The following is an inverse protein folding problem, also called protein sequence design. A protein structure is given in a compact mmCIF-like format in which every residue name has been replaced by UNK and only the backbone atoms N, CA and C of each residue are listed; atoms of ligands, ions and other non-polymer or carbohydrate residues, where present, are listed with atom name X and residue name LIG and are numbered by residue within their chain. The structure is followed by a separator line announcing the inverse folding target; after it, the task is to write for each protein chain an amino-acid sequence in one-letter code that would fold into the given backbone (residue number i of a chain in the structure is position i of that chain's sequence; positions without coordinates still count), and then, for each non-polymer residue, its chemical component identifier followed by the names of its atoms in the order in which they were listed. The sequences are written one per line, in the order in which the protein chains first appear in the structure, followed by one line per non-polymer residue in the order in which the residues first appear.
data_IF_591193376354
#
_entry.id   IF_591193376354
#
_cell.length_a   1.000
_cell.length_b   1.000
_cell.length_c   1.000
_cell.angle_alpha   90.00
_cell.angle_beta   90.00
_cell.angle_gamma   90.00
#
_symmetry.space_group_name_H-M   'P 1'
#
loop_
_entity.id
_entity.type
_entity.pdbx_description
1 polymer ?
#
# COMPACT_ATOMS: atom_id res chain seq x y z
N UNK A 1 3.21 43.17 -14.07
CA UNK A 1 3.10 42.11 -12.29
C UNK A 1 1.96 42.02 -12.24
N UNK A 2 1.32 40.63 -12.09
CA UNK A 2 0.16 39.97 -11.85
C UNK A 2 1.33 39.19 -10.58
N UNK A 3 0.61 39.30 -9.22
CA UNK A 3 0.65 38.53 -8.31
C UNK A 3 0.49 36.85 -8.40
N UNK A 4 1.15 36.25 -8.67
CA UNK A 4 0.23 34.38 -8.64
C UNK A 4 -0.03 34.19 -7.24
N UNK A 5 -1.01 34.22 -7.05
CA UNK A 5 -1.96 34.01 -5.66
C UNK A 5 -1.39 32.60 -5.33
N UNK A 6 -0.54 32.42 -4.18
CA UNK A 6 -0.25 31.21 -3.73
C UNK A 6 -1.83 30.18 -3.15
N UNK A 7 -2.18 29.39 -3.73
CA UNK A 7 -3.27 29.06 -3.64
C UNK A 7 -3.17 28.22 -2.10
N UNK A 8 -3.54 28.83 -1.07
CA UNK A 8 -3.53 28.10 0.17
C UNK A 8 -4.90 26.83 0.25
N UNK A 9 -4.00 25.83 0.37
CA UNK A 9 -4.66 24.60 0.77
C UNK A 9 -6.17 25.02 1.61
N UNK A 10 -7.21 24.47 1.60
CA UNK A 10 -8.22 24.75 2.34
C UNK A 10 -7.63 23.89 3.72
N UNK A 11 -7.87 24.40 5.28
CA UNK A 11 -7.51 23.70 6.35
C UNK A 11 -8.89 23.31 6.82
N UNK A 12 -10.34 23.63 6.33
CA UNK A 12 -11.44 23.01 7.37
C UNK A 12 -12.07 22.54 5.85
N UNK A 13 -13.19 21.81 6.21
CA UNK A 13 -14.24 21.24 5.31
C UNK A 13 -15.22 22.42 4.84
N UNK A 14 -15.04 23.24 5.80
CA UNK A 14 -16.00 24.97 5.35
C UNK A 14 -15.47 25.77 4.40
N UNK A 15 -13.89 25.70 4.74
CA UNK A 15 -13.28 26.48 3.45
C UNK A 15 -13.51 26.02 2.48
N UNK A 16 -13.20 24.45 2.15
CA UNK A 16 -13.44 23.91 0.93
C UNK A 16 -14.89 23.80 0.58
N UNK A 17 -15.80 23.72 1.41
CA UNK A 17 -17.01 23.51 0.82
C UNK A 17 -17.56 25.31 0.13
N UNK A 18 -17.23 26.17 0.81
CA UNK A 18 -17.17 27.39 0.44
C UNK A 18 -16.03 27.81 -0.72
N UNK A 19 -15.27 27.14 -1.26
CA UNK A 19 -14.62 27.28 -2.28
C UNK A 19 -15.73 26.46 -3.80
N UNK A 20 -16.49 25.73 -3.38
CA UNK A 20 -17.09 24.86 -4.18
C UNK A 20 -18.03 25.51 -4.87
N UNK A 21 -18.87 26.33 -3.49
CA UNK A 21 -20.81 26.59 -4.03
C UNK A 21 -19.83 28.04 -4.35
N UNK A 22 -18.38 28.79 -4.63
CA UNK A 22 -18.36 30.21 -5.08
C UNK A 22 -18.66 30.22 -6.65
N UNK A 23 -18.87 28.67 -7.29
CA UNK A 23 -20.19 28.61 -8.51
C UNK A 23 -21.40 28.42 -7.98
N UNK A 24 -21.99 29.61 -8.84
CA UNK A 24 -23.13 29.32 -8.45
C UNK A 24 -24.23 28.56 -9.05
N UNK A 25 -23.49 27.68 -10.33
CA UNK A 25 -23.90 26.49 -10.74
C UNK A 25 -24.06 25.45 -10.27
N UNK A 26 -23.28 25.45 -8.96
CA UNK A 26 -22.31 23.74 -8.32
C UNK A 26 -23.46 24.37 -7.25
N UNK A 27 -23.62 25.78 -6.58
CA UNK A 27 -24.08 25.80 -5.37
C UNK A 27 -25.86 25.43 -5.38
N UNK A 28 -26.37 25.82 -6.68
CA UNK A 28 -27.96 25.26 -7.13
C UNK A 28 -28.25 24.03 -7.04
N UNK A 29 -26.77 22.92 -8.02
CA UNK A 29 -27.01 21.84 -8.08
C UNK A 29 -27.00 20.81 -6.72
N UNK A 30 -26.08 21.48 -5.65
CA UNK A 30 -25.66 20.78 -4.21
C UNK A 30 -27.34 21.10 -3.50
N UNK A 31 -27.67 22.57 -3.40
CA UNK A 31 -28.89 22.92 -2.74
C UNK A 31 -30.39 21.86 -2.53
N UNK A 32 -30.42 21.67 -4.64
CA UNK A 32 -31.19 20.74 -4.74
C UNK A 32 -31.21 19.43 -4.94
N UNK A 33 -29.65 18.80 -4.94
CA UNK A 33 -29.24 17.74 -4.05
C UNK A 33 -29.62 16.91 -3.40
N UNK A 34 -29.08 17.78 -1.43
CA UNK A 34 -29.54 17.92 -0.39
C UNK A 34 -31.03 18.28 0.26
N UNK A 35 -31.51 18.30 -0.69
CA UNK A 35 -33.06 19.00 -0.60
C UNK A 35 -32.74 20.29 0.27
N UNK A 36 -32.37 21.22 0.20
CA UNK A 36 -32.07 22.42 1.31
C UNK A 36 -31.90 23.43 0.84
N UNK A 37 -32.24 24.64 1.02
CA UNK A 37 -32.34 26.18 0.84
C UNK A 37 -30.63 26.18 0.74
N UNK A 38 -30.17 27.37 -0.46
CA UNK A 38 -28.89 27.53 -0.98
C UNK A 38 -28.08 28.48 0.19
N UNK A 39 -29.33 29.19 0.78
CA UNK A 39 -28.54 30.28 1.90
C UNK A 39 -28.06 29.47 3.14
N UNK A 40 -28.82 27.36 3.10
CA UNK A 40 -28.00 26.91 4.13
C UNK A 40 -26.71 26.62 3.88
N UNK A 41 -26.21 26.25 2.80
CA UNK A 41 -24.86 26.25 2.43
C UNK A 41 -24.13 27.25 2.41
N UNK A 42 -24.54 28.79 2.27
CA UNK A 42 -23.86 29.43 2.61
C UNK A 42 -23.61 30.08 3.73
N UNK A 43 -24.69 29.36 5.04
CA UNK A 43 -24.10 29.25 6.59
C UNK A 43 -23.25 28.30 6.92
N UNK A 44 -23.32 27.27 6.13
CA UNK A 44 -21.98 25.94 6.35
C UNK A 44 -21.11 26.37 6.52
N UNK A 45 -20.73 26.88 4.83
CA UNK A 45 -19.28 27.25 4.41
C UNK A 45 -18.91 28.64 5.39
N UNK A 46 -19.78 29.66 5.74
CA UNK A 46 -19.53 30.19 6.64
C UNK A 46 -19.54 30.29 8.14
N UNK A 47 -19.72 29.11 8.43
CA UNK A 47 -19.40 28.04 10.14
C UNK A 47 -20.82 28.95 11.04
N UNK A 48 -21.81 29.46 10.38
CA UNK A 48 -22.67 30.36 11.56
C UNK A 48 -23.91 29.00 11.45
N UNK A 49 -23.49 28.01 10.83
CA UNK A 49 -24.38 26.51 11.44
C UNK A 49 -24.03 25.81 10.71
N UNK A 50 -23.99 24.32 11.06
CA UNK A 50 -23.60 23.17 11.07
C UNK A 50 -24.74 21.59 10.24
N UNK A 51 -24.24 21.37 9.15
CA UNK A 51 -25.42 20.18 9.09
C UNK A 51 -26.00 19.61 10.48
N UNK A 52 -27.32 19.39 10.63
CA UNK A 52 -27.81 19.24 12.08
C UNK A 52 -27.88 17.34 11.90
N UNK A 53 -28.10 16.58 10.80
CA UNK A 53 -28.37 15.40 10.75
C UNK A 53 -27.19 14.68 10.04
N UNK A 54 -27.04 13.93 10.45
CA UNK A 54 -25.73 12.74 10.03
C UNK A 54 -26.34 12.46 8.77
N UNK A 55 -27.81 12.22 7.62
CA UNK A 55 -28.17 12.50 6.54
C UNK A 55 -27.78 13.25 5.54
N UNK A 56 -27.45 14.87 6.37
CA UNK A 56 -27.16 15.55 5.30
C UNK A 56 -25.88 15.87 4.73
N UNK A 57 -25.09 15.59 6.05
CA UNK A 57 -23.41 14.91 5.73
C UNK A 57 -22.93 13.96 4.55
N UNK A 58 -23.83 12.78 4.95
CA UNK A 58 -24.08 11.94 3.68
C UNK A 58 -23.77 12.21 2.61
N UNK A 59 -25.39 12.96 2.38
CA UNK A 59 -26.08 13.40 1.03
C UNK A 59 -24.88 14.10 0.47
N UNK A 60 -24.05 15.16 1.54
CA UNK A 60 -23.28 16.13 0.46
C UNK A 60 -21.82 15.21 0.36
N UNK A 61 -21.58 14.66 0.75
CA UNK A 61 -20.41 13.00 0.64
C UNK A 61 -20.82 13.03 -0.85
N UNK A 62 -21.81 12.40 -0.87
CA UNK A 62 -22.57 11.72 -2.09
C UNK A 62 -22.41 12.73 -3.25
N UNK A 63 -22.89 14.20 -3.03
CA UNK A 63 -23.23 14.97 -4.36
C UNK A 63 -21.99 15.18 -4.96
N UNK A 64 -20.81 15.15 -4.33
CA UNK A 64 -19.42 15.49 -4.25
C UNK A 64 -18.37 14.31 -4.74
N UNK A 65 -18.32 13.28 -5.72
CA UNK A 65 -17.82 12.02 -5.59
C UNK A 65 -16.15 12.72 -5.69
N UNK A 66 -15.74 13.63 -6.83
CA UNK A 66 -14.72 14.10 -7.25
C UNK A 66 -13.63 14.55 -6.61
N UNK A 67 -14.43 15.12 -5.12
CA UNK A 67 -13.68 15.78 -3.86
C UNK A 67 -14.22 15.08 -2.71
N UNK A 68 -14.83 13.75 -2.23
CA UNK A 68 -14.47 13.12 -1.29
C UNK A 68 -14.30 12.62 -0.52
N UNK A 69 -12.88 12.72 -0.92
CA UNK A 69 -11.77 11.90 -0.24
C UNK A 69 -11.02 13.19 0.58
N UNK A 70 -10.86 14.16 0.22
CA UNK A 70 -10.81 15.88 0.98
C UNK A 70 -11.85 15.91 1.83
N UNK A 71 -12.70 16.14 1.61
CA UNK A 71 -14.11 16.37 2.19
C UNK A 71 -14.52 15.43 3.28
N UNK A 72 -14.19 14.52 3.49
CA UNK A 72 -14.81 13.31 4.24
C UNK A 72 -13.24 13.21 5.37
N UNK A 73 -12.39 13.35 4.81
CA UNK A 73 -10.82 13.47 5.71
C UNK A 73 -11.30 14.59 6.65
N UNK A 74 -11.66 15.45 6.00
CA UNK A 74 -11.66 17.37 6.87
C UNK A 74 -13.19 17.38 7.57
N UNK A 75 -14.02 16.49 6.90
CA UNK A 75 -15.33 16.33 8.17
C UNK A 75 -15.20 15.52 9.11
N UNK A 76 -14.31 14.23 8.89
CA UNK A 76 -14.56 13.20 10.37
C UNK A 76 -14.33 13.58 11.96
N UNK A 77 -13.62 14.82 12.14
CA UNK A 77 -13.23 15.34 13.32
C UNK A 77 -14.80 15.77 13.86
N UNK A 78 -15.61 16.22 12.40
CA UNK A 78 -17.43 16.83 13.21
C UNK A 78 -18.01 15.65 13.20
N UNK A 79 -17.76 14.94 11.95
CA UNK A 79 -19.11 13.78 11.48
C UNK A 79 -18.44 12.27 11.76
N UNK A 80 -17.88 11.77 12.66
CA UNK A 80 -17.25 10.40 12.29
C UNK A 80 -18.47 9.54 12.00
N UNK A 81 -19.40 9.75 12.90
CA UNK A 81 -20.49 8.23 12.37
C UNK A 81 -20.98 8.42 11.05
N UNK A 82 -21.86 9.48 10.46
CA UNK A 82 -21.93 9.68 8.84
C UNK A 82 -21.19 9.12 8.00
N UNK A 83 -20.03 10.06 8.36
CA UNK A 83 -18.67 9.30 7.55
C UNK A 83 -18.78 8.15 7.62
N UNK A 84 -18.48 7.29 8.41
CA UNK A 84 -18.64 6.11 8.59
C UNK A 84 -19.51 5.33 7.84
N UNK A 85 -20.49 5.59 7.82
CA UNK A 85 -22.03 4.89 7.26
C UNK A 85 -21.57 4.80 5.86
N UNK A 86 -21.47 6.15 5.03
CA UNK A 86 -20.70 6.34 3.66
C UNK A 86 -19.80 5.87 3.27
N UNK A 87 -18.76 5.42 4.03
CA UNK A 87 -17.55 4.27 3.64
C UNK A 87 -18.59 3.03 3.57
N UNK A 88 -18.91 2.83 4.51
CA UNK A 88 -19.57 1.18 4.34
C UNK A 88 -20.92 1.04 2.99
N UNK A 89 -21.38 2.03 2.68
CA UNK A 89 -22.24 1.66 1.63
C UNK A 89 -21.68 1.53 0.23
N UNK A 90 -20.42 2.65 0.19
CA UNK A 90 -20.05 2.55 -1.09
C UNK A 90 -19.10 1.28 -0.89
N UNK A 91 -18.85 0.70 0.12
CA UNK A 91 -18.28 -0.87 0.05
C UNK A 91 -19.12 -1.45 -0.52
N UNK A 92 -20.49 -1.78 -0.59
CA UNK A 92 -21.40 -2.56 -0.86
C UNK A 92 -21.53 -2.51 -2.20
N UNK A 93 -21.52 -1.04 -2.32
CA UNK A 93 -21.68 -0.86 -4.17
C UNK A 93 -20.35 -1.00 -5.20
N UNK A 94 -19.46 -0.41 -4.29
CA UNK A 94 -17.86 -0.85 -5.00
C UNK A 94 -17.65 -2.57 -5.38
N UNK A 95 -18.55 -3.33 -4.35
CA UNK A 95 -18.04 -4.88 -4.17
C UNK A 95 -18.81 -5.45 -5.36
N UNK A 96 -20.42 -4.71 -5.75
CA UNK A 96 -20.94 -4.92 -6.90
C UNK A 96 -20.33 -4.71 -8.14
N UNK A 97 -19.25 -3.70 -8.14
CA UNK A 97 -18.51 -3.30 -9.41
C UNK A 97 -17.43 -3.80 -9.52
N UNK A 98 -16.53 -4.19 -8.73
CA UNK A 98 -15.82 -5.33 -8.51
C UNK A 98 -15.94 -6.22 -9.29
N UNK A 99 -15.84 -6.52 -10.52
CA UNK A 99 -15.58 -7.66 -11.08
C UNK A 99 -14.28 -8.29 -10.99
N UNK A 100 -14.70 -9.71 -11.87
CA UNK A 100 -13.50 -10.46 -11.75
C UNK A 100 -12.06 -9.77 -12.45
N UNK A 101 -10.96 -10.45 -12.52
CA UNK A 101 -9.88 -9.94 -13.28
C UNK A 101 -10.40 -9.91 -15.16
N UNK A 102 -10.20 -9.20 -15.51
CA UNK A 102 -10.55 -9.07 -16.83
C UNK A 102 -9.88 -10.11 -17.81
N UNK A 103 -10.10 -10.80 -18.57
CA UNK A 103 -9.69 -11.62 -19.41
C UNK A 103 -8.81 -11.07 -20.19
N UNK A 104 -9.05 -10.23 -20.87
CA UNK A 104 -7.73 -9.45 -21.86
C UNK A 104 -6.67 -8.94 -20.93
N UNK A 105 -6.74 -8.73 -19.24
CA UNK A 105 -5.35 -8.94 -18.32
C UNK A 105 -5.08 -10.20 -18.79
N UNK A 106 -5.95 -11.32 -18.04
CA UNK A 106 -5.11 -12.72 -18.06
C UNK A 106 -4.19 -12.94 -19.58
N UNK A 107 -4.86 -13.05 -20.68
CA UNK A 107 -3.97 -13.14 -21.80
C UNK A 107 -2.95 -12.48 -21.89
N UNK A 108 -2.79 -10.80 -21.37
CA UNK A 108 -1.54 -9.93 -21.51
C UNK A 108 -0.36 -10.40 -21.02
N UNK A 109 -0.93 -11.20 -19.59
CA UNK A 109 -0.12 -11.60 -18.25
C UNK A 109 0.78 -12.96 -19.42
N UNK A 110 0.01 -13.90 -19.94
CA UNK A 110 0.09 -14.82 -20.16
C UNK A 110 1.72 -14.56 -21.46
N UNK A 111 0.99 -13.97 -22.35
CA UNK A 111 2.19 -13.43 -23.46
C UNK A 111 3.10 -12.73 -22.63
N UNK A 112 3.17 -12.12 -22.06
CA UNK A 112 4.40 -11.05 -21.03
C UNK A 112 5.16 -12.44 -20.87
N UNK A 113 4.50 -13.51 -19.85
CA UNK A 113 5.37 -14.86 -19.68
C UNK A 113 5.98 -15.59 -20.40
N UNK A 114 5.05 -15.71 -21.63
CA UNK A 114 6.14 -16.21 -22.78
C UNK A 114 6.99 -15.72 -23.69
N UNK A 115 6.89 -14.52 -23.77
CA UNK A 115 7.82 -13.93 -24.47
C UNK A 115 8.67 -12.93 -23.60
N UNK A 116 8.79 -12.42 -22.55
CA UNK A 116 9.44 -11.57 -22.24
C UNK A 116 10.80 -12.41 -21.41
N UNK A 117 11.72 -12.22 -21.85
CA UNK A 117 13.48 -12.79 -21.01
C UNK A 117 13.13 -12.58 -20.00
N UNK A 118 14.07 -13.79 -19.48
CA UNK A 118 13.60 -13.72 -17.88
C UNK A 118 13.97 -12.89 -16.51
N UNK A 119 14.69 -12.14 -16.86
CA UNK A 119 15.68 -10.98 -15.70
C UNK A 119 14.68 -9.70 -16.36
N UNK A 120 13.70 -9.33 -17.09
CA UNK A 120 12.79 -8.78 -17.25
C UNK A 120 11.48 -9.10 -16.85
N UNK A 121 11.22 -10.09 -17.47
CA UNK A 121 9.47 -10.80 -16.84
C UNK A 121 9.19 -11.01 -15.85
N UNK A 122 9.73 -10.94 -14.70
CA UNK A 122 9.71 -10.67 -13.06
C UNK A 122 9.20 -9.23 -12.99
N UNK A 123 10.14 -8.24 -13.38
CA UNK A 123 9.74 -6.75 -13.44
C UNK A 123 8.50 -6.23 -13.70
N UNK A 124 8.13 -6.87 -14.97
CA UNK A 124 7.18 -6.48 -16.04
C UNK A 124 5.73 -7.09 -15.65
N UNK A 125 5.79 -8.50 -15.40
CA UNK A 125 4.50 -9.17 -14.35
C UNK A 125 4.41 -8.71 -13.38
N UNK A 126 5.08 -8.25 -12.06
CA UNK A 126 4.53 -7.49 -10.94
C UNK A 126 4.39 -6.39 -11.04
N UNK A 127 5.01 -5.48 -11.99
CA UNK A 127 4.50 -4.11 -12.15
C UNK A 127 2.92 -4.11 -13.09
N UNK A 128 2.81 -5.21 -13.73
CA UNK A 128 1.32 -4.88 -14.81
C UNK A 128 0.36 -5.30 -13.54
N UNK A 129 0.28 -6.47 -12.64
CA UNK A 129 -0.28 -6.55 -11.82
C UNK A 129 -0.82 -5.85 -10.91
N UNK A 130 0.65 -5.27 -9.92
CA UNK A 130 0.56 -4.10 -8.87
C UNK A 130 -0.55 -2.88 -9.43
N UNK A 131 -0.47 -2.54 -10.44
CA UNK A 131 -0.92 -1.22 -11.39
C UNK A 131 -2.40 -1.45 -11.68
N UNK A 132 -2.73 -2.45 -12.57
CA UNK A 132 -4.38 -3.22 -12.37
C UNK A 132 -4.99 -3.41 -10.88
N UNK A 133 -4.06 -4.17 -10.26
CA UNK A 133 -5.02 -4.34 -9.27
C UNK A 133 -5.33 -2.86 -8.47
N UNK A 134 -4.41 -1.99 -8.42
CA UNK A 134 -4.14 -0.76 -7.22
C UNK A 134 -5.55 0.21 -7.95
N UNK A 135 -5.72 -0.11 -9.53
CA UNK A 135 -6.95 0.47 -10.27
C UNK A 135 -8.56 0.18 -10.13
N UNK A 136 -7.71 -1.57 -10.05
CA UNK A 136 -9.38 -1.90 -9.78
C UNK A 136 -9.84 -1.74 -8.34
N UNK A 137 -8.80 -1.73 -7.17
CA UNK A 137 -9.49 -1.63 -5.80
C UNK A 137 -9.68 -0.63 -5.85
N UNK A 138 -9.18 0.71 -6.45
CA UNK A 138 -9.03 1.88 -6.28
C UNK A 138 -9.43 3.26 -7.10
N UNK A 139 -11.08 2.53 -8.15
CA UNK A 139 -11.87 3.09 -8.78
C UNK A 139 -12.09 4.79 -8.48
N UNK A 140 -11.91 5.43 -6.95
CA UNK A 140 -12.08 6.93 -7.00
C UNK A 140 -10.99 7.32 -6.90
N UNK A 141 -9.88 6.47 -6.88
CA UNK A 141 -8.71 7.19 -6.63
C UNK A 141 -8.05 7.92 -5.03
N UNK A 142 -8.59 7.06 -4.33
CA UNK A 142 -8.66 7.35 -2.47
C UNK A 142 -7.15 7.02 -2.29
N UNK A 143 -6.31 6.45 -3.41
CA UNK A 143 -4.79 6.37 -2.42
C UNK A 143 -4.68 4.74 -1.85
N UNK A 144 -5.24 3.75 -2.44
CA UNK A 144 -4.97 2.51 -2.27
C UNK A 144 -3.46 2.15 -3.09
N UNK A 145 -2.54 1.71 -1.49
CA UNK A 145 -0.79 0.77 -2.00
C UNK A 145 -1.03 -0.42 -1.87
N UNK A 146 -0.55 -0.71 -3.08
CA UNK A 146 0.04 -2.19 -3.20
C UNK A 146 1.37 -2.41 -3.11
N UNK A 147 1.75 -3.05 -2.03
CA UNK A 147 3.26 -3.58 -2.16
C UNK A 147 3.82 -5.28 -2.18
N UNK A 148 4.73 -5.57 -2.72
CA UNK A 148 5.15 -6.95 -3.38
C UNK A 148 6.45 -7.16 -2.13
N UNK A 149 6.11 -8.56 -1.49
CA UNK A 149 7.32 -8.14 -0.29
C UNK A 149 8.10 -9.51 -0.88
N UNK A 150 9.10 -10.10 -1.13
CA UNK A 150 9.55 -11.50 -1.25
C UNK A 150 10.26 -11.90 -0.06
N UNK A 151 10.19 -13.29 -0.01
CA UNK A 151 11.05 -14.13 0.88
C UNK A 151 12.60 -13.92 0.56
N UNK A 152 13.49 -13.50 1.72
CA UNK A 152 14.64 -13.54 1.60
C UNK A 152 15.20 -14.76 2.24
N UNK A 153 16.25 -15.53 1.26
CA UNK A 153 16.74 -16.57 2.14
C UNK A 153 18.44 -16.20 2.43
N UNK A 154 18.22 -16.78 3.33
CA UNK A 154 20.14 -16.24 3.79
C UNK A 154 20.64 -17.65 2.89
N UNK A 155 21.66 -17.34 2.39
CA UNK A 155 22.86 -18.06 1.28
C UNK A 155 23.04 -19.43 2.40
N UNK A 156 23.31 -18.99 3.43
CA UNK A 156 23.95 -20.15 4.72
C UNK A 156 23.49 -21.51 5.32
N UNK A 157 22.15 -20.72 5.34
CA UNK A 157 20.94 -21.42 6.19
C UNK A 157 20.03 -22.01 5.29
N UNK A 158 19.70 -21.56 4.49
CA UNK A 158 18.42 -21.04 3.32
C UNK A 158 17.39 -20.75 4.24
N UNK A 159 16.96 -20.60 5.16
CA UNK A 159 16.22 -19.99 5.69
C UNK A 159 15.60 -18.72 5.59
N UNK A 160 14.64 -18.36 5.54
CA UNK A 160 14.10 -16.89 5.45
C UNK A 160 13.29 -16.19 6.42
N UNK A 161 14.07 -15.18 6.67
CA UNK A 161 14.30 -14.65 8.05
C UNK A 161 13.72 -13.04 8.07
N UNK A 162 13.73 -12.99 6.86
CA UNK A 162 13.08 -11.51 6.52
C UNK A 162 11.82 -11.67 5.17
N UNK A 163 11.33 -10.56 4.71
CA UNK A 163 10.64 -10.08 3.87
C UNK A 163 11.16 -8.94 3.02
N UNK A 164 11.78 -8.44 1.75
CA UNK A 164 12.23 -7.66 1.48
C UNK A 164 10.97 -6.94 0.50
N UNK A 165 10.84 -5.51 0.12
CA UNK A 165 10.16 -5.02 -0.05
C UNK A 165 10.72 -5.23 -1.84
N UNK A 166 9.88 -5.30 -2.50
CA UNK A 166 10.47 -5.48 -4.20
C UNK A 166 9.77 -4.49 -4.84
N UNK A 167 8.23 -4.32 -4.70
CA UNK A 167 7.62 -3.20 -5.54
C UNK A 167 6.92 -2.78 -4.72
N UNK A 168 6.53 -1.16 -5.08
CA UNK A 168 5.08 -0.12 -4.63
C UNK A 168 4.77 0.06 -5.54
N UNK A 169 3.16 -0.07 -5.44
CA UNK A 169 2.35 0.68 -6.18
C UNK A 169 1.68 1.46 -5.80
N UNK A 170 1.16 2.62 -5.57
CA UNK A 170 0.20 3.92 -5.27
C UNK A 170 -0.83 3.96 -6.32
N UNK A 171 -2.00 4.41 -6.21
CA UNK A 171 -2.93 4.73 -7.26
C UNK A 171 -2.97 6.35 -6.83
N UNK A 172 -2.84 6.54 -8.40
CA UNK A 172 -2.73 8.08 -8.49
C UNK A 172 -1.62 8.59 -8.52
N UNK A 173 -0.69 8.52 -7.82
CA UNK A 173 0.68 9.16 -7.74
C UNK A 173 1.58 8.00 -8.71
N UNK A 174 2.79 9.14 -9.02
CA UNK A 174 4.06 8.72 -9.38
C UNK A 174 4.81 7.90 -8.22
N UNK A 175 5.71 7.00 -9.33
CA UNK A 175 6.83 5.65 -8.63
C UNK A 175 7.54 6.67 -7.84
N UNK A 176 7.68 6.38 -6.24
CA UNK A 176 8.30 6.69 -5.42
C UNK A 176 9.82 5.84 -5.46
N UNK A 177 11.05 6.38 -5.40
CA UNK A 177 12.12 5.75 -4.94
C UNK A 177 11.81 4.42 -4.19
N UNK A 178 11.47 3.20 -4.68
CA UNK A 178 11.71 2.17 -4.16
C UNK A 178 12.58 2.13 -3.48
N UNK A 179 13.29 1.94 -1.66
CA UNK A 179 14.03 1.35 -0.88
C UNK A 179 13.96 -0.40 -0.49
N UNK A 180 14.45 -1.19 -0.29
CA UNK A 180 14.37 -2.37 -0.59
C UNK A 180 14.28 -2.78 1.03
N UNK A 181 13.02 -1.38 1.93
CA UNK A 181 12.78 -1.80 3.15
C UNK A 181 12.65 -3.75 3.87
N UNK A 182 12.54 -3.81 4.92
CA UNK A 182 13.00 -5.17 5.32
C UNK A 182 11.97 -5.67 6.34
N UNK A 183 10.80 -6.31 6.09
CA UNK A 183 9.83 -7.10 6.82
C UNK A 183 9.81 -8.22 8.32
N UNK A 184 9.55 -8.08 9.16
CA UNK A 184 9.76 -9.20 10.24
C UNK A 184 8.57 -9.89 10.39
N UNK A 185 8.81 -10.50 11.53
CA UNK A 185 7.55 -11.48 12.28
C UNK A 185 6.47 -10.52 12.78
N UNK A 186 7.14 -9.40 12.98
CA UNK A 186 6.38 -8.40 13.89
C UNK A 186 5.04 -7.73 13.09
N UNK A 187 5.48 -7.77 10.94
CA UNK A 187 4.61 -7.36 10.33
C UNK A 187 3.66 -8.43 9.74
N UNK A 188 1.97 -7.28 9.29
CA UNK A 188 0.93 -8.23 8.98
C UNK A 188 1.45 -9.00 7.52
N UNK A 189 2.56 -8.61 6.76
CA UNK A 189 3.22 -9.52 5.71
C UNK A 189 4.02 -10.29 6.49
N UNK A 190 4.65 -10.31 7.29
CA UNK A 190 5.25 -11.43 8.01
C UNK A 190 4.43 -12.58 8.88
N UNK A 191 3.38 -12.25 9.20
CA UNK A 191 2.17 -13.08 9.36
C UNK A 191 1.61 -13.85 8.90
N UNK A 192 0.81 -13.27 7.71
CA UNK A 192 0.62 -14.03 6.67
C UNK A 192 1.44 -14.86 5.93
N UNK A 193 2.71 -14.59 5.89
CA UNK A 193 3.68 -15.86 5.43
C UNK A 193 4.06 -17.21 6.40
N UNK A 194 4.22 -16.79 7.23
CA UNK A 194 4.37 -17.81 8.16
C UNK A 194 3.00 -18.59 8.81
N UNK A 195 1.88 -18.20 8.58
CA UNK A 195 0.70 -18.76 8.50
C UNK A 195 0.25 -19.15 7.62
N UNK A 196 0.58 -19.16 6.27
CA UNK A 196 0.07 -19.30 5.02
C UNK A 196 -1.28 -19.18 4.86
N UNK A 197 -1.64 -18.14 5.03
CA UNK A 197 -3.60 -17.42 4.72
C UNK A 197 -3.18 -16.12 5.22
N UNK A 198 -3.98 -15.53 4.16
CA UNK A 198 -4.04 -13.84 4.36
C UNK A 198 -4.58 -13.60 6.01
N UNK A 199 -4.07 -12.49 5.89
CA UNK A 199 -4.15 -11.46 7.20
C UNK A 199 -4.85 -10.36 7.30
N UNK A 200 -5.90 -10.14 7.79
CA UNK A 200 -6.89 -8.96 7.37
C UNK A 200 -6.90 -7.78 8.74
N UNK A 201 -6.81 -6.96 8.49
CA UNK A 201 -6.76 -5.62 9.61
C UNK A 201 -7.91 -4.64 9.16
N UNK A 202 -9.10 -5.00 9.32
CA UNK A 202 -10.20 -3.66 9.12
C UNK A 202 -10.15 -2.62 9.71
N UNK A 203 -9.52 -2.24 11.00
CA UNK A 203 -9.39 -1.15 12.31
C UNK A 203 -8.10 -0.89 12.26
N UNK A 204 -7.08 -0.01 12.39
CA UNK A 204 -5.96 -0.02 12.74
C UNK A 204 -6.04 1.40 13.58
N UNK A 205 -6.19 1.16 14.80
CA UNK A 205 -6.18 2.43 15.81
C UNK A 205 -5.12 2.81 16.11
N UNK A 206 -3.53 2.55 16.20
CA UNK A 206 -2.82 3.32 16.23
C UNK A 206 -1.55 2.85 15.17
N UNK A 207 -1.03 3.75 14.74
CA UNK A 207 -0.08 4.06 13.81
C UNK A 207 1.41 3.74 14.21
N UNK A 208 1.48 3.46 15.38
CA UNK A 208 2.77 3.55 15.67
C UNK A 208 3.39 1.91 15.62
N UNK A 209 2.89 0.94 15.29
CA UNK A 209 3.91 0.01 14.21
C UNK A 209 3.89 -0.21 13.24
N UNK A 210 3.56 0.61 12.46
CA UNK A 210 4.00 1.02 11.11
C UNK A 210 5.28 1.56 10.75
N UNK A 211 5.60 0.46 9.58
CA UNK A 211 6.87 1.77 8.93
C UNK A 211 6.59 3.29 8.97
N UNK A 212 7.79 4.25 9.23
CA UNK A 212 7.65 5.58 8.93
C UNK A 212 7.08 5.89 7.57
N UNK A 213 7.59 5.05 6.63
CA UNK A 213 7.31 5.10 5.02
C UNK A 213 5.71 5.26 4.63
N UNK A 214 5.46 4.24 5.96
CA UNK A 214 3.95 4.34 5.56
C UNK A 214 3.09 6.01 6.91
N UNK A 215 3.74 6.43 7.34
CA UNK A 215 3.19 7.45 8.64
C UNK A 215 2.85 8.58 7.82
N UNK A 216 2.89 8.81 6.44
CA UNK A 216 2.61 10.26 5.94
C UNK A 216 1.05 9.35 4.70
N UNK A 217 0.91 8.01 5.25
CA UNK A 217 -0.25 7.10 4.45
C UNK A 217 -1.24 7.51 5.55
N UNK A 218 -2.74 7.75 5.41
CA UNK A 218 -3.45 8.00 6.46
C UNK A 218 -4.31 6.30 6.84
N UNK A 219 -3.40 5.25 6.63
CA UNK A 219 -3.94 3.86 7.16
C UNK A 219 -5.13 3.49 7.92
N UNK A 220 -5.99 2.89 7.71
CA UNK A 220 -7.04 2.27 8.28
C UNK A 220 -7.22 1.33 8.51
N UNK A 221 -7.28 1.00 7.16
CA UNK A 221 -7.03 -0.82 7.26
C UNK A 221 -5.63 -1.47 6.22
N UNK A 222 -5.65 -3.28 6.30
CA UNK A 222 -4.19 -3.71 5.76
C UNK A 222 -5.14 -5.13 5.31
N UNK A 223 -4.29 -5.84 4.14
CA UNK A 223 -4.55 -6.91 4.02
C UNK A 223 -3.56 -7.66 3.40
N UNK A 224 -2.96 -8.71 3.96
CA UNK A 224 -1.43 -9.17 3.66
C UNK A 224 -2.31 -10.80 3.01
N UNK A 225 -1.63 -10.71 1.52
CA UNK A 225 -2.37 -12.58 1.49
C UNK A 225 -0.43 -13.23 0.90
N UNK A 226 -0.29 -14.34 1.55
CA UNK A 226 0.98 -15.03 0.96
C UNK A 226 1.02 -15.05 -0.70
N UNK A 227 2.24 -15.50 -1.38
CA UNK A 227 2.56 -15.90 -2.83
C UNK A 227 2.68 -17.50 -2.53
N UNK A 228 1.66 -17.95 -2.93
CA UNK A 228 1.83 -19.37 -2.26
C UNK A 228 1.51 -20.41 -3.85
N UNK A 229 2.78 -21.26 -4.34
CA UNK A 229 2.17 -22.23 -5.32
C UNK A 229 2.38 -23.74 -5.29
N UNK A 230 1.95 -24.97 -4.88
CA UNK A 230 2.01 -25.93 -4.32
C UNK A 230 2.54 -25.99 -2.95
N UNK A 231 2.11 -25.46 -1.94
CA UNK A 231 2.18 -25.18 -0.70
C UNK A 231 3.87 -24.37 -0.04
N UNK A 232 4.33 -24.39 -0.97
CA UNK A 232 5.03 -23.15 -1.03
C UNK A 232 4.99 -22.05 -1.32
N UNK A 233 6.13 -20.81 -0.46
CA UNK A 233 5.44 -19.52 -0.23
C UNK A 233 6.52 -18.66 -0.98
N UNK A 234 6.46 -17.80 -1.81
CA UNK A 234 7.52 -16.62 -2.42
C UNK A 234 7.75 -15.20 -1.87
N UNK A 235 6.43 -14.68 -1.18
CA UNK A 235 6.10 -13.84 -0.71
C UNK A 235 4.89 -13.85 -0.29
N UNK A 236 4.73 -12.35 0.10
CA UNK A 236 3.61 -11.51 0.00
C UNK A 236 3.31 -10.51 -0.73
N UNK A 237 1.81 -10.32 -1.19
CA UNK A 237 1.43 -9.04 -1.31
C UNK A 237 0.46 -8.42 -0.32
N UNK A 238 0.85 -7.12 0.19
CA UNK A 238 0.19 -6.24 1.02
C UNK A 238 -0.67 -4.90 0.56
N UNK A 239 -1.64 -5.13 0.70
CA UNK A 239 -2.56 -3.88 0.23
C UNK A 239 -2.93 -2.99 1.42
N UNK A 240 -3.02 -1.92 1.26
CA UNK A 240 -3.12 -0.80 2.07
C UNK A 240 -4.13 0.34 1.77
N UNK A 241 -4.87 0.43 2.83
CA UNK A 241 -6.25 1.53 2.48
C UNK A 241 -6.50 2.34 3.49
N UNK A 242 -6.58 3.62 2.83
CA UNK A 242 -7.23 5.01 4.00
C UNK A 242 -8.34 4.75 4.39
N UNK A 243 -9.28 3.51 3.96
CA UNK A 243 -10.82 3.76 4.56
C UNK A 243 -10.71 2.50 5.77
N UNK A 244 -12.03 2.41 6.37
CA UNK A 244 -12.07 1.45 7.41
C UNK A 244 -12.61 0.56 7.14
N UNK A 245 -12.73 -0.99 7.32
CA UNK A 245 -13.59 -2.13 6.68
C UNK A 245 -13.05 -2.43 5.74
N UNK A 246 -12.32 -2.04 4.39
CA UNK A 246 -12.06 -1.96 3.47
C UNK A 246 -12.08 -3.24 2.56
N UNK A 247 -11.39 -4.31 3.61
CA UNK A 247 -11.83 -5.47 2.89
C UNK A 247 -12.68 -6.62 2.85
N UNK A 248 -13.32 -6.32 2.35
CA UNK A 248 -14.62 -7.16 1.77
C UNK A 248 -14.12 -8.78 1.37
N UNK A 249 -15.22 -9.80 1.32
CA UNK A 249 -14.78 -10.85 0.58
C UNK A 249 -14.65 -10.52 -0.74
N UNK A 250 -15.53 -10.06 -1.36
CA UNK A 250 -14.97 -9.76 -3.05
C UNK A 250 -13.94 -9.06 -3.21
N UNK A 251 -13.41 -8.16 -2.46
CA UNK A 251 -11.99 -7.48 -2.92
C UNK A 251 -11.36 -8.60 -2.47
N UNK A 252 -11.13 -9.33 -1.51
CA UNK A 252 -10.01 -10.42 -0.97
C UNK A 252 -9.92 -11.61 -2.24
N UNK A 253 -11.25 -11.62 -2.82
CA UNK A 253 -11.31 -12.54 -4.02
C UNK A 253 -10.92 -12.03 -5.31
N UNK A 254 -10.61 -10.47 -5.66
CA UNK A 254 -9.73 -9.89 -6.94
C UNK A 254 -9.05 -9.97 -6.37
N UNK A 255 -8.12 -9.74 -5.08
CA UNK A 255 -6.47 -10.12 -4.83
C UNK A 255 -5.96 -11.31 -4.76
N UNK A 256 -6.66 -12.72 -4.35
CA UNK A 256 -6.63 -13.71 -4.83
C UNK A 256 -6.56 -14.04 -6.19
N UNK A 257 -7.31 -13.97 -7.08
CA UNK A 257 -7.02 -13.70 -8.49
C UNK A 257 -5.85 -13.43 -8.83
N UNK A 258 -5.24 -12.20 -8.61
CA UNK A 258 -4.25 -11.07 -9.15
C UNK A 258 -2.75 -12.49 -8.27
N UNK A 259 -2.93 -12.63 -7.16
CA UNK A 259 -2.22 -13.15 -6.44
C UNK A 259 -1.67 -14.47 -6.96
N UNK A 260 -2.96 -15.21 -7.43
CA UNK A 260 -2.32 -16.36 -8.84
C UNK A 260 -1.97 -16.05 -10.28
N UNK A 261 -1.88 -14.93 -10.65
CA UNK A 261 -1.15 -14.24 -11.64
C UNK A 261 0.43 -13.74 -11.36
N UNK A 262 0.58 -13.37 -9.78
CA UNK A 262 1.95 -12.97 -9.71
C UNK A 262 2.14 -14.27 -9.76
N UNK A 263 1.66 -15.60 -8.96
CA UNK A 263 2.65 -16.47 -8.90
C UNK A 263 4.03 -16.74 -10.78
N UNK A 264 3.43 -16.69 -11.38
CA UNK A 264 3.94 -16.75 -12.85
C UNK A 264 5.07 -15.78 -13.05
N UNK A 265 5.24 -14.84 -11.79
CA UNK A 265 6.24 -13.86 -11.88
C UNK A 265 7.73 -14.29 -11.14
N UNK A 266 7.71 -15.64 -10.47
CA UNK A 266 8.52 -15.95 -9.42
C UNK A 266 8.55 -17.61 -10.00
N UNK A 267 10.39 -17.50 -10.16
CA UNK A 267 10.91 -18.86 -10.53
C UNK A 267 10.61 -19.85 -9.17
N UNK A 268 10.44 -21.03 -9.67
CA UNK A 268 10.11 -22.20 -8.61
C UNK A 268 11.16 -22.41 -7.27
N UNK A 269 12.26 -21.91 -7.49
CA UNK A 269 13.56 -21.51 -6.47
C UNK A 269 13.12 -20.67 -5.47
N UNK A 270 12.41 -19.47 -6.26
CA UNK A 270 11.83 -18.28 -4.73
C UNK A 270 10.71 -18.84 -4.24
N UNK A 271 10.06 -20.21 -4.53
CA UNK A 271 9.46 -20.68 -3.49
C UNK A 271 9.66 -20.96 -2.36
N UNK A 272 9.69 -21.14 -1.42
CA UNK A 272 10.03 -21.80 0.10
C UNK A 272 9.40 -22.66 0.60
N UNK A 273 9.68 -23.86 1.32
CA UNK A 273 8.86 -24.48 1.76
C UNK A 273 8.83 -24.10 3.50
N UNK A 274 7.28 -24.20 3.80
CA UNK A 274 6.68 -23.59 5.04
C UNK A 274 8.07 -23.82 6.05
N UNK A 275 8.51 -25.05 6.23
CA UNK A 275 9.62 -25.64 7.31
C UNK A 275 10.86 -24.72 7.36
N UNK A 276 11.27 -24.27 6.27
CA UNK A 276 12.13 -23.38 6.13
C UNK A 276 12.00 -21.44 6.31
N UNK A 277 10.60 -21.09 6.53
CA UNK A 277 10.22 -19.62 6.95
C UNK A 277 10.51 -19.73 8.20
N UNK A 278 11.72 -18.71 8.78
CA UNK A 278 11.75 -18.83 10.13
C UNK A 278 12.06 -17.23 10.04
N UNK A 279 10.94 -16.20 10.34
CA UNK A 279 10.72 -14.91 9.93
C UNK A 279 11.33 -14.57 11.30
N UNK A 280 12.45 -13.35 11.66
CA UNK A 280 12.96 -12.48 12.36
C UNK A 280 12.45 -11.28 12.91
N UNK A 281 12.46 -11.09 13.83
CA UNK A 281 11.67 -9.63 13.90
C UNK A 281 13.12 -8.69 13.41
N UNK A 282 12.23 -7.58 12.83
CA UNK A 282 12.92 -6.59 12.38
C UNK A 282 13.55 -5.19 13.05
N UNK A 283 14.69 -4.88 12.76
CA UNK A 283 14.84 -3.14 13.45
C UNK A 283 13.98 -2.11 13.00
N UNK A 284 13.55 -1.25 13.43
CA UNK A 284 13.10 0.01 12.93
C UNK A 284 13.06 0.93 12.01
N UNK A 285 12.59 1.25 11.65
CA UNK A 285 12.59 2.02 9.73
C UNK A 285 13.89 2.76 10.02
N UNK A 286 13.69 3.69 11.01
CA UNK A 286 14.73 5.12 11.05
C UNK A 286 16.29 3.80 10.91
N UNK A 287 16.15 2.43 11.54
CA UNK A 287 17.77 2.64 11.89
C UNK A 287 17.94 1.51 10.25
N UNK A 288 16.84 1.35 9.51
CA UNK A 288 17.07 0.75 8.52
C UNK A 288 17.23 1.48 7.07
N UNK A 289 16.91 2.79 7.52
CA UNK A 289 16.87 3.60 6.22
C UNK A 289 18.53 4.10 6.55
N UNK A 290 18.81 4.66 7.47
CA UNK A 290 20.59 4.54 7.75
C UNK A 290 21.38 3.71 7.00
N UNK A 291 21.22 2.22 6.57
CA UNK A 291 21.30 1.19 5.66
C UNK A 291 21.33 1.44 4.62
N UNK A 292 20.00 1.50 3.95
CA UNK A 292 19.59 1.39 2.93
C UNK A 292 19.98 2.70 2.20
N UNK A 293 20.42 3.90 3.09
CA UNK A 293 21.07 4.79 1.73
C UNK A 293 22.56 4.95 1.14
N UNK A 294 22.79 3.62 1.80
CA UNK A 294 24.21 2.77 1.25
C UNK A 294 24.10 1.78 0.70
N UNK A 295 22.88 1.66 0.15
CA UNK A 295 22.38 0.36 -0.78
C UNK A 295 23.38 0.39 -2.09
N UNK A 296 23.00 1.43 -2.63
CA UNK A 296 23.82 1.37 -4.57
C UNK A 296 25.28 1.16 -4.17
N UNK A 297 25.52 2.41 -3.15
CA UNK A 297 27.32 2.31 -3.23
C UNK A 297 27.60 0.62 -3.04
N UNK A 298 27.15 0.09 -1.93
CA UNK A 298 27.58 -1.54 -1.79
C UNK A 298 27.49 -2.39 -3.01
N UNK A 299 26.03 -2.04 -3.62
CA UNK A 299 25.76 -3.17 -4.71
C UNK A 299 27.06 -2.59 -5.81
N UNK A 300 27.40 -1.40 -5.83
CA UNK A 300 28.72 -1.53 -7.20
C UNK A 300 29.93 -1.71 -6.63
N UNK A 301 30.15 -1.76 -5.97
CA UNK A 301 31.49 -1.83 -4.61
C UNK A 301 31.83 -3.30 -5.06
N UNK A 302 30.52 -4.18 -4.57
CA UNK A 302 30.61 -5.57 -4.60
C UNK A 302 31.02 -5.99 -6.06
N UNK A 303 30.24 -5.24 -7.31
CA UNK A 303 30.13 -5.41 -8.47
C UNK A 303 31.54 -4.97 -9.03
N UNK A 304 32.57 -3.96 -8.84
CA UNK A 304 33.60 -3.85 -9.33
C UNK A 304 34.73 -4.65 -8.46
N UNK A 305 34.45 -4.81 -7.07
CA UNK A 305 35.27 -6.03 -6.50
C UNK A 305 35.30 -7.56 -7.08
N UNK A 306 34.10 -7.98 -7.95
CA UNK A 306 33.87 -8.96 -8.40
C UNK A 306 34.37 -8.83 -9.32
N UNK A 307 34.62 -7.81 -10.59
CA UNK A 307 35.55 -7.93 -11.75
C UNK A 307 36.30 -7.65 -11.74
N UNK A 308 37.53 -7.00 -10.25
CA UNK A 308 38.96 -7.20 -10.14
C UNK A 308 39.52 -8.49 -9.21
N UNK A 309 38.77 -9.43 -9.04
CA UNK A 309 39.13 -10.58 -8.85
C UNK A 309 38.72 -11.80 -9.94
N UNK A 310 38.24 -11.31 -10.99
CA UNK A 310 37.46 -12.50 -12.48
C UNK A 310 36.48 -13.10 -12.24
N UNK A 311 35.78 -12.87 -11.27
CA UNK A 311 34.68 -13.79 -10.52
C UNK A 311 33.74 -12.98 -11.75
N UNK A 312 32.44 -13.76 -12.64
CA UNK A 312 31.18 -13.34 -12.86
C UNK A 312 30.48 -12.81 -11.66
N UNK A 313 30.13 -12.34 -11.66
CA UNK A 313 29.07 -11.67 -10.52
C UNK A 313 28.11 -10.87 -11.64
N UNK A 314 26.86 -11.34 -11.11
CA UNK A 314 25.93 -10.21 -12.84
C UNK A 314 25.37 -9.89 -11.14
N UNK A 315 24.82 -8.34 -11.85
CA UNK A 315 24.19 -7.26 -11.11
C UNK A 315 23.31 -7.66 -10.10
N UNK A 316 21.88 -8.64 -10.74
CA UNK A 316 21.52 -9.33 -9.56
C UNK A 316 21.78 -9.76 -8.45
N UNK A 317 22.89 -10.79 -8.67
CA UNK A 317 23.64 -11.10 -7.18
C UNK A 317 24.32 -10.59 -6.23
N UNK A 318 24.89 -9.33 -7.50
CA UNK A 318 25.40 -8.06 -6.45
C UNK A 318 24.62 -7.68 -5.44
N UNK A 319 22.78 -7.31 -6.33
CA UNK A 319 21.78 -6.61 -4.98
C UNK A 319 21.61 -7.78 -4.41
N UNK A 320 21.22 -8.93 -4.20
CA UNK A 320 21.16 -10.25 -3.50
C UNK A 320 22.54 -10.17 -2.29
N UNK A 321 23.52 -10.07 -2.94
CA UNK A 321 24.21 -9.69 -1.65
C UNK A 321 24.29 -8.72 -1.11
N UNK A 322 24.12 -7.56 -1.37
CA UNK A 322 24.19 -6.23 -0.57
C UNK A 322 23.36 -6.46 0.33
N UNK A 323 21.86 -7.22 -0.27
CA UNK A 323 20.67 -6.82 0.68
C UNK A 323 20.67 -8.15 1.53
N UNK A 324 21.55 -9.67 1.53
CA UNK A 324 22.05 -10.36 2.35
C UNK A 324 22.61 -9.35 3.59
N UNK A 325 23.68 -8.25 3.41
CA UNK A 325 24.57 -8.06 4.40
C UNK A 325 23.98 -6.93 5.04
N UNK A 326 22.92 -6.60 4.43
CA UNK A 326 22.16 -5.23 5.19
C UNK A 326 21.09 -6.19 5.82
N UNK A 327 20.16 -7.20 5.58
CA UNK A 327 19.68 -8.20 6.50
C UNK A 327 20.21 -9.23 7.98
N UNK A 328 21.40 -8.75 7.73
CA UNK A 328 22.73 -9.81 8.79
C UNK A 328 22.41 -8.88 9.55
N UNK A 329 23.30 -7.52 9.31
CA UNK A 329 23.27 -6.36 9.95
C UNK A 329 22.09 -5.87 10.69
N UNK A 330 21.40 -5.79 10.41
CA UNK A 330 20.12 -5.21 11.13
C UNK A 330 19.21 -6.29 11.83
N UNK A 331 19.50 -7.90 11.76
CA UNK A 331 18.71 -8.99 12.70
C UNK A 331 20.07 -8.94 13.82
N UNK A 332 21.38 -7.87 13.93
CA UNK A 332 22.21 -8.15 15.12
C UNK A 332 21.94 -6.84 15.47
N UNK A 333 21.16 -6.26 15.31
CA UNK A 333 20.93 -5.02 15.96
C UNK A 333 19.66 -5.06 16.46
N UNK A 334 18.85 -5.66 16.60
CA UNK A 334 17.70 -6.07 17.13
C UNK A 334 18.14 -7.26 18.06
N UNK A 335 18.92 -7.88 18.01
CA UNK A 335 19.96 -9.03 19.30
C UNK A 335 20.03 -8.53 19.90
N UNK A 336 21.17 -7.23 19.64
CA UNK A 336 21.74 -6.48 20.87
C UNK A 336 20.73 -5.37 21.19
N UNK A 337 19.67 -4.84 21.08
CA UNK A 337 18.46 -4.46 21.58
C UNK A 337 17.89 -5.07 22.45
N UNK A 338 17.68 -6.29 22.27
CA UNK A 338 16.94 -7.55 23.17
C UNK A 338 17.81 -7.87 24.44
N UNK A 339 19.13 -7.91 24.34
CA UNK A 339 19.94 -8.80 25.22
C UNK A 339 20.23 -7.31 25.89
N UNK A 340 19.90 -6.18 25.79
CA UNK A 340 20.27 -4.85 26.94
C UNK A 340 18.40 -4.96 27.67
N UNK A 341 17.94 -5.22 27.04
CA UNK A 341 16.15 -4.90 27.77
C UNK A 341 16.34 -5.98 28.96
N UNK A 342 16.57 -7.06 28.44
CA UNK A 342 16.75 -8.47 29.83
C UNK A 342 17.79 -8.26 30.88
N UNK A 343 18.89 -7.15 30.68
CA UNK A 343 19.96 -7.10 31.56
C UNK A 343 19.11 -5.78 32.33
N UNK A 344 17.89 -5.28 32.23
CA UNK A 344 17.31 -3.91 32.88
C UNK A 344 16.76 -4.69 33.92
#
# INVERSE_FOLDING_TARGET
MRAVEVMQEPKTWREFLGKIIEDLQEKQRLAGLLGINERTLDRWAKGSSSPRSSAHVRQLLKALPDHRGILSTLMRPDFPDAVGQVDEEQSIFIDEVIKDVPIPFYQRILETYATAVEPVRTWTICNLVLQQLAQQLDVDHQGIRVLLMQCQASKETGRVHSLRLLFEHTSGQAVSENWPFFYGAESLAGLAVMKGIPQIKQRISAPDSLPHSLQHFPLKSAAAAPIQCTGRCAGTLLVLSPHTSFFTQARMTVVQHYIYLLTLAFREQEFYDRSCIDLQLMAAENAQMHMLDTFQERVLSLFCQAREHDESLTWKEAEQLAASEIETSLGQLVQRAQDQQEQQ
#
